data_IF_256854503569
#
_entry.id   IF_256854503569
#
_cell.length_a   1.000
_cell.length_b   1.000
_cell.length_c   1.000
_cell.angle_alpha   90.00
_cell.angle_beta   90.00
_cell.angle_gamma   90.00
#
_symmetry.space_group_name_H-M   'P 1'
#
loop_
_entity.id
_entity.type
_entity.pdbx_description
1 polymer ?
#
# COMPACT_ATOMS: atom_id res chain seq x y z
N UNK A 1 -10.49 18.90 -15.40
CA UNK A 1 -11.19 18.72 -13.91
C UNK A 1 -9.68 19.08 -12.66
N UNK A 2 -8.92 19.27 -12.59
CA UNK A 2 -7.94 19.58 -12.17
C UNK A 2 -7.65 20.84 -11.46
N UNK A 3 -7.90 21.86 -12.44
CA UNK A 3 -7.63 23.49 -12.38
C UNK A 3 -8.62 24.47 -11.30
N UNK A 4 -9.99 24.02 -10.89
CA UNK A 4 -10.75 24.52 -10.72
C UNK A 4 -11.37 24.81 -8.92
N UNK A 5 -10.02 23.40 -8.36
CA UNK A 5 -10.06 23.25 -7.24
C UNK A 5 -8.47 23.99 -6.53
N UNK A 6 -7.84 24.27 -7.27
CA UNK A 6 -6.37 24.33 -5.98
C UNK A 6 -6.09 25.71 -5.90
N UNK A 7 -6.44 26.61 -7.00
CA UNK A 7 -6.76 28.65 -6.63
C UNK A 7 -7.38 28.48 -5.24
N UNK A 8 -9.22 28.33 -5.57
CA UNK A 8 -9.54 28.22 -4.02
C UNK A 8 -8.93 28.07 -2.80
N UNK A 9 -8.08 26.41 -3.13
CA UNK A 9 -7.86 26.13 -1.68
C UNK A 9 -7.06 26.95 -1.22
N UNK A 10 -5.72 27.43 -2.25
CA UNK A 10 -4.88 28.25 -1.81
C UNK A 10 -4.87 29.41 -1.81
N UNK A 11 -5.51 30.38 -2.02
CA UNK A 11 -6.17 31.25 -1.30
C UNK A 11 -6.80 31.36 0.15
N UNK A 12 -7.54 30.21 0.33
CA UNK A 12 -7.77 29.93 1.79
C UNK A 12 -6.94 29.46 2.73
N UNK A 13 -5.75 28.67 2.31
CA UNK A 13 -4.72 28.76 3.15
C UNK A 13 -4.28 29.66 3.44
N UNK A 14 -3.54 30.92 2.66
CA UNK A 14 -3.19 32.05 3.05
C UNK A 14 -3.85 32.91 3.56
N UNK A 15 -5.22 32.98 3.71
CA UNK A 15 -6.47 33.67 4.18
C UNK A 15 -5.83 33.19 5.82
N UNK A 16 -5.42 32.08 6.32
CA UNK A 16 -5.51 31.43 7.05
C UNK A 16 -3.80 31.96 8.34
N UNK A 17 -3.03 32.14 7.04
CA UNK A 17 -1.91 32.92 7.76
C UNK A 17 -0.81 31.75 7.43
N UNK A 18 -0.88 30.86 6.16
CA UNK A 18 0.13 29.99 5.91
C UNK A 18 1.11 30.87 4.66
N UNK A 19 2.47 30.91 5.21
CA UNK A 19 3.57 31.20 4.30
C UNK A 19 3.80 30.84 2.99
N UNK A 20 4.00 31.41 2.08
CA UNK A 20 4.62 30.82 0.50
C UNK A 20 5.29 29.68 1.14
N UNK A 21 6.48 29.42 1.53
CA UNK A 21 7.00 28.87 2.16
C UNK A 21 6.80 27.26 2.63
N UNK A 22 5.68 27.59 3.84
CA UNK A 22 5.09 26.62 4.27
C UNK A 22 4.26 25.64 3.17
N UNK A 23 3.14 26.16 2.46
CA UNK A 23 2.53 25.86 0.94
C UNK A 23 3.29 25.62 0.67
N UNK A 24 4.59 25.62 -0.07
CA UNK A 24 5.03 24.99 -1.12
C UNK A 24 5.76 23.61 -0.45
N UNK A 25 5.74 23.62 1.05
CA UNK A 25 6.65 22.26 2.09
C UNK A 25 5.12 21.26 1.82
N UNK A 26 4.18 21.69 2.14
CA UNK A 26 2.95 20.69 2.37
C UNK A 26 2.37 20.51 1.04
N UNK A 27 2.77 21.56 -0.22
CA UNK A 27 2.04 20.50 -1.67
C UNK A 27 3.37 19.54 -1.71
N UNK A 28 4.70 19.90 -1.59
CA UNK A 28 5.76 18.83 -1.97
C UNK A 28 5.48 17.90 -1.21
N UNK A 29 5.01 17.28 0.22
CA UNK A 29 4.96 16.67 0.91
C UNK A 29 3.59 16.15 1.01
N UNK A 30 2.72 16.17 0.58
CA UNK A 30 0.98 15.91 0.33
C UNK A 30 0.06 16.84 -0.78
N UNK A 31 0.74 16.56 -2.10
CA UNK A 31 -0.04 17.34 -2.89
C UNK A 31 -1.56 16.76 -3.00
N UNK A 32 -2.38 15.99 -2.46
CA UNK A 32 -3.43 15.70 -2.62
C UNK A 32 -4.35 16.51 -1.29
N UNK A 33 -3.57 16.88 -0.76
CA UNK A 33 -4.31 17.89 0.49
C UNK A 33 -5.58 19.07 -0.34
N UNK A 34 -4.58 19.25 -1.26
CA UNK A 34 -5.50 20.49 -2.10
C UNK A 34 -6.72 19.90 -3.00
N UNK A 35 -6.82 18.55 -2.92
CA UNK A 35 -7.86 18.03 -3.77
C UNK A 35 -9.10 18.48 -2.89
N UNK A 36 -9.04 18.68 -1.14
CA UNK A 36 -10.29 18.20 -0.68
C UNK A 36 -10.77 19.23 -0.98
N UNK A 37 -11.99 18.96 -1.31
CA UNK A 37 -13.86 19.52 -0.80
C UNK A 37 -13.96 20.35 0.36
N UNK A 38 -14.26 21.54 0.40
CA UNK A 38 -14.51 22.15 1.80
C UNK A 38 -13.77 22.86 2.59
N UNK A 39 -13.62 24.29 2.93
CA UNK A 39 -12.99 25.03 3.29
C UNK A 39 -12.38 24.13 4.88
N UNK A 40 -13.57 23.57 5.77
CA UNK A 40 -13.36 23.24 6.85
C UNK A 40 -12.38 22.24 7.20
N UNK A 41 -12.71 21.24 5.98
CA UNK A 41 -12.03 19.90 5.73
C UNK A 41 -10.53 19.98 5.15
N UNK A 42 -10.28 20.78 4.40
CA UNK A 42 -9.06 21.46 3.91
C UNK A 42 -8.19 21.68 5.14
N UNK A 43 -8.74 22.98 6.22
CA UNK A 43 -7.95 23.57 7.17
C UNK A 43 -7.77 22.38 8.46
N UNK A 44 -8.69 21.31 9.14
CA UNK A 44 -8.59 20.35 9.56
C UNK A 44 -7.24 19.92 9.55
N UNK A 45 -7.16 19.23 7.57
CA UNK A 45 -6.20 18.48 7.66
C UNK A 45 -4.92 19.37 7.42
N UNK A 46 -4.76 20.72 6.81
CA UNK A 46 -3.83 21.53 7.05
C UNK A 46 -2.93 21.50 8.45
N UNK A 47 -3.39 22.04 9.74
CA UNK A 47 -3.55 22.09 10.92
C UNK A 47 -2.74 21.14 11.57
N UNK A 48 -3.13 19.75 11.04
CA UNK A 48 -2.71 18.51 11.36
C UNK A 48 -1.11 17.95 10.61
N UNK A 49 -1.15 18.19 9.82
CA UNK A 49 0.04 18.18 8.21
C UNK A 49 1.06 19.37 9.24
N UNK A 50 0.62 20.80 9.26
CA UNK A 50 1.40 21.78 9.96
C UNK A 50 1.87 21.37 11.33
N UNK A 51 1.20 21.03 12.15
CA UNK A 51 1.81 20.73 13.76
C UNK A 51 2.23 19.48 13.45
N UNK A 52 2.16 18.56 12.60
CA UNK A 52 3.02 17.36 12.62
C UNK A 52 4.41 17.18 12.09
N UNK A 53 4.50 18.42 11.18
CA UNK A 53 6.31 19.16 10.63
C UNK A 53 6.44 19.73 11.97
N UNK A 54 6.17 20.24 12.81
CA UNK A 54 6.55 21.41 13.88
C UNK A 54 7.09 20.22 14.86
N UNK A 55 6.21 19.05 15.00
CA UNK A 55 6.53 18.23 16.28
C UNK A 55 7.69 17.21 16.26
N UNK A 56 8.10 17.31 14.85
CA UNK A 56 9.52 16.73 13.97
C UNK A 56 10.31 17.41 14.87
N UNK A 57 10.24 18.85 15.19
CA UNK A 57 10.87 19.70 15.33
C UNK A 57 11.38 19.31 17.76
N UNK A 58 10.39 18.84 18.14
CA UNK A 58 9.69 19.38 19.92
C UNK A 58 9.75 17.49 19.89
N UNK A 59 10.27 17.14 21.29
CA UNK A 59 9.81 16.06 22.21
C UNK A 59 8.88 15.83 22.34
N UNK A 60 7.73 16.96 22.87
CA UNK A 60 6.99 16.44 23.67
C UNK A 60 5.66 16.30 22.55
N UNK A 61 5.16 14.62 23.02
CA UNK A 61 4.53 14.06 22.20
C UNK A 61 2.87 13.28 23.53
N UNK A 62 2.70 13.79 24.67
CA UNK A 62 2.20 12.49 25.60
C UNK A 62 0.83 13.77 25.51
N UNK A 63 0.44 14.75 25.07
CA UNK A 63 -1.06 15.82 25.79
C UNK A 63 -2.30 15.54 24.81
N UNK A 64 -2.01 15.19 23.68
CA UNK A 64 -3.27 15.17 22.59
C UNK A 64 -3.74 14.18 22.83
N UNK A 65 -3.57 13.24 23.14
CA UNK A 65 -4.57 11.80 22.87
C UNK A 65 -5.82 11.85 23.31
N UNK A 66 -6.23 12.60 24.51
CA UNK A 66 -6.80 12.00 25.57
C UNK A 66 -8.98 12.04 24.99
N UNK A 67 -8.94 13.05 24.38
CA UNK A 67 -10.21 13.36 24.63
C UNK A 67 -10.80 13.89 23.08
N UNK A 68 -11.14 13.29 21.64
CA UNK A 68 -11.43 13.52 20.48
C UNK A 68 -12.95 12.73 20.91
N UNK A 69 -13.92 13.41 20.15
CA UNK A 69 -15.33 12.94 20.16
C UNK A 69 -15.49 11.83 19.23
N UNK A 70 -16.42 11.19 19.27
CA UNK A 70 -16.69 10.20 18.11
C UNK A 70 -17.17 11.08 16.66
N UNK A 71 -16.58 10.25 15.77
CA UNK A 71 -16.16 10.77 14.57
C UNK A 71 -15.42 10.32 13.42
N UNK A 72 -15.81 10.35 12.10
CA UNK A 72 -15.26 9.74 11.16
C UNK A 72 -13.58 10.34 11.11
N UNK A 73 -13.06 11.29 11.25
CA UNK A 73 -11.87 12.45 10.92
C UNK A 73 -11.25 12.29 12.47
N UNK A 74 -12.13 11.89 13.47
CA UNK A 74 -11.75 11.76 14.99
C UNK A 74 -10.88 10.67 15.09
N UNK A 75 -11.44 9.57 14.86
CA UNK A 75 -10.77 8.26 14.22
C UNK A 75 -9.66 8.24 13.57
N UNK A 76 -9.85 8.77 12.53
CA UNK A 76 -8.75 8.96 11.70
C UNK A 76 -7.36 9.47 12.35
N UNK A 77 -7.32 10.50 12.85
CA UNK A 77 -6.74 11.05 13.93
C UNK A 77 -5.81 10.79 15.08
N UNK A 78 -6.99 9.65 15.21
CA UNK A 78 -6.22 8.99 16.78
C UNK A 78 -5.21 7.95 16.32
N UNK A 79 -6.27 7.07 15.16
CA UNK A 79 -5.40 5.97 14.24
C UNK A 79 -4.10 6.52 13.50
N UNK A 80 -3.64 7.73 13.10
CA UNK A 80 -3.12 8.10 12.37
C UNK A 80 -1.65 8.57 13.62
N UNK A 81 -2.07 8.72 14.96
CA UNK A 81 -1.33 8.75 15.81
C UNK A 81 -0.50 8.02 16.27
N UNK A 82 -1.06 6.36 16.46
CA UNK A 82 -0.66 5.31 16.72
C UNK A 82 -0.16 5.03 15.91
N UNK A 83 -0.59 5.17 14.77
CA UNK A 83 1.08 4.50 13.68
C UNK A 83 2.03 5.49 13.63
N UNK A 84 1.87 6.85 14.32
CA UNK A 84 3.53 7.60 14.43
C UNK A 84 4.08 7.13 15.44
N UNK A 85 3.54 6.75 16.76
CA UNK A 85 4.04 6.08 18.02
C UNK A 85 4.84 4.89 17.24
N UNK A 86 4.39 4.20 16.60
CA UNK A 86 5.34 2.87 16.23
C UNK A 86 6.38 3.72 15.16
N UNK A 87 6.49 4.67 15.12
CA UNK A 87 7.65 5.20 14.49
C UNK A 87 7.06 5.34 12.54
N UNK A 88 6.13 5.54 12.00
CA UNK A 88 5.95 5.63 10.71
C UNK A 88 6.16 6.75 10.07
N UNK A 89 7.13 7.22 9.19
CA UNK A 89 7.36 8.27 8.55
C UNK A 89 6.35 8.95 7.96
N UNK A 90 6.54 10.14 8.16
CA UNK A 90 5.70 11.29 7.56
C UNK A 90 5.08 10.82 6.30
N UNK A 91 6.11 10.73 5.36
CA UNK A 91 5.71 10.07 4.27
C UNK A 91 4.64 9.07 3.47
N UNK A 92 4.38 8.14 4.86
CA UNK A 92 3.89 7.18 4.77
C UNK A 92 2.05 7.25 5.37
N UNK A 93 2.63 8.26 6.39
CA UNK A 93 1.23 8.37 7.14
C UNK A 93 0.50 9.65 6.88
N UNK A 94 0.97 10.55 6.18
CA UNK A 94 -0.13 11.84 5.47
C UNK A 94 -0.97 11.55 4.18
N UNK A 95 -0.61 10.43 3.45
CA UNK A 95 -1.61 9.40 2.92
C UNK A 95 -2.40 8.78 3.24
N UNK A 96 -2.43 8.77 4.47
CA UNK A 96 -3.15 7.67 5.11
C UNK A 96 -4.19 8.41 6.28
N UNK A 97 -3.98 9.78 6.49
CA UNK A 97 -4.74 10.78 6.87
C UNK A 97 -5.77 11.76 5.91
N UNK A 98 -5.82 11.87 5.01
CA UNK A 98 -6.39 12.29 3.47
C UNK A 98 -6.79 11.50 3.02
N UNK A 99 -6.82 10.01 3.35
CA UNK A 99 -7.59 9.45 2.61
C UNK A 99 -8.90 9.17 2.89
N UNK A 100 -10.23 8.32 2.11
CA UNK A 100 -11.25 8.72 2.32
C UNK A 100 -11.61 7.69 3.18
N UNK A 101 -10.86 6.27 3.65
CA UNK A 101 -11.22 5.87 4.79
C UNK A 101 -10.49 4.93 5.13
N UNK A 102 -9.82 4.21 4.50
CA UNK A 102 -9.11 2.94 5.23
C UNK A 102 -7.35 3.22 4.45
N UNK A 103 -6.87 2.72 5.60
CA UNK A 103 -7.18 1.36 6.85
C UNK A 103 -7.17 2.33 7.91
N UNK A 104 -7.69 3.46 8.05
CA UNK A 104 -7.65 4.48 9.21
C UNK A 104 -8.86 4.71 9.36
N UNK A 105 -9.72 4.29 8.93
CA UNK A 105 -11.33 4.36 10.32
C UNK A 105 -11.62 3.07 10.85
N UNK A 106 -12.71 4.14 11.94
CA UNK A 106 -12.94 2.97 12.75
C UNK A 106 -12.03 2.95 14.19
N UNK A 107 -13.06 2.05 15.05
CA UNK A 107 -11.31 2.19 16.80
C UNK A 107 -11.04 0.56 16.27
N UNK A 108 -11.78 -0.06 16.19
CA UNK A 108 -11.92 -1.87 16.63
C UNK A 108 -11.14 -2.39 15.17
N UNK A 109 -12.10 -2.28 14.40
CA UNK A 109 -11.49 -2.72 12.76
C UNK A 109 -10.11 -2.56 12.74
N UNK A 110 -9.33 -1.28 13.01
CA UNK A 110 -8.16 -0.31 12.57
C UNK A 110 -7.51 -1.53 14.03
N UNK A 111 -7.44 -1.37 15.27
CA UNK A 111 -6.77 -1.97 16.22
C UNK A 111 -6.64 -3.60 16.19
N UNK A 112 -7.86 -4.23 15.44
CA UNK A 112 -7.57 -5.59 14.97
C UNK A 112 -6.55 -6.28 13.83
N UNK A 113 -6.58 -5.09 12.99
CA UNK A 113 -5.95 -4.86 11.80
C UNK A 113 -4.26 -4.78 12.05
N UNK A 114 -4.46 -3.63 12.56
CA UNK A 114 -2.52 -3.27 13.18
C UNK A 114 -2.43 -4.89 13.57
N UNK A 115 -2.69 -5.07 14.95
CA UNK A 115 -2.23 -6.21 16.34
C UNK A 115 -2.05 -7.34 15.25
N UNK A 116 -2.44 -7.79 13.77
CA UNK A 116 -2.19 -8.90 13.01
C UNK A 116 -0.85 -8.59 11.98
N UNK A 117 -1.12 -7.30 11.87
CA UNK A 117 0.42 -6.53 11.15
C UNK A 117 1.44 -6.60 11.77
N UNK A 118 1.19 -6.05 13.01
CA UNK A 118 2.15 -5.93 13.92
C UNK A 118 3.52 -7.37 14.57
N UNK A 119 2.36 -8.18 14.63
CA UNK A 119 2.29 -9.82 15.30
C UNK A 119 3.01 -10.26 13.90
N UNK A 120 2.88 -9.91 12.36
CA UNK A 120 3.54 -10.94 11.42
C UNK A 120 4.85 -9.98 11.32
N UNK A 121 5.02 -9.12 12.36
CA UNK A 121 6.71 -8.59 12.12
C UNK A 121 6.98 -7.89 10.67
N UNK A 122 5.78 -7.10 10.32
CA UNK A 122 5.84 -5.80 9.59
C UNK A 122 6.35 -4.44 10.07
N UNK A 123 7.42 -4.40 9.24
CA UNK A 123 8.43 -2.81 9.97
C UNK A 123 7.17 -1.61 9.59
N UNK A 124 7.25 -0.79 10.39
CA UNK A 124 6.03 0.37 10.72
C UNK A 124 6.57 1.15 9.62
N UNK A 125 8.05 1.59 9.03
CA UNK A 125 8.53 2.52 8.66
C UNK A 125 8.49 2.34 6.84
N UNK A 126 8.04 0.84 6.77
CA UNK A 126 8.01 0.89 5.40
C UNK A 126 6.92 0.85 4.78
N UNK A 127 6.61 1.04 3.43
CA UNK A 127 5.14 1.01 2.64
C UNK A 127 4.96 -0.27 2.71
N UNK A 128 4.94 -1.65 2.55
CA UNK A 128 4.76 -2.99 2.81
C UNK A 128 3.56 -3.21 4.29
N UNK A 129 3.91 -2.39 5.11
CA UNK A 129 3.05 -2.60 6.49
C UNK A 129 1.96 -2.11 5.95
N UNK A 130 1.82 -0.33 5.85
CA UNK A 130 0.69 0.32 4.92
C UNK A 130 -0.19 -0.61 4.11
N UNK A 131 0.51 -1.04 2.54
CA UNK A 131 0.07 -2.09 2.44
C UNK A 131 -1.15 -4.07 3.24
N UNK A 132 0.38 -4.40 3.72
CA UNK A 132 -0.38 -5.33 4.68
C UNK A 132 -1.53 -4.83 5.80
N UNK A 133 -1.61 -3.55 5.68
CA UNK A 133 -2.47 -3.12 7.03
C UNK A 133 -3.79 -2.81 6.36
N UNK A 134 -3.77 -2.40 4.85
CA UNK A 134 -5.14 -2.13 4.23
C UNK A 134 -5.62 -3.62 3.60
N UNK A 135 -4.90 -4.86 3.70
CA UNK A 135 -5.43 -6.02 3.71
C UNK A 135 -5.99 -6.78 4.67
N UNK A 136 -5.47 -6.40 5.86
CA UNK A 136 -6.23 -7.00 6.91
C UNK A 136 -6.96 -6.24 7.84
N UNK A 137 -7.28 -4.90 6.99
CA UNK A 137 -8.47 -3.86 7.19
C UNK A 137 -9.41 -4.20 6.59
N UNK A 138 -9.54 -4.76 4.90
CA UNK A 138 -10.38 -4.79 3.88
C UNK A 138 -10.72 -6.14 4.31
N UNK A 139 -10.16 -7.33 4.26
CA UNK A 139 -10.46 -9.11 4.90
C UNK A 139 -10.57 -9.26 6.08
N UNK A 140 -11.69 -10.18 6.23
CA UNK A 140 -11.27 -11.39 7.31
C UNK A 140 -10.92 -12.63 6.61
N UNK A 141 -10.87 -13.33 8.02
CA UNK A 141 -9.97 -14.27 8.24
C UNK A 141 -10.36 -15.29 7.37
N UNK A 142 -11.57 -15.38 6.74
CA UNK A 142 -12.32 -16.19 6.04
C UNK A 142 -11.96 -15.79 4.62
N UNK A 143 -11.80 -14.61 4.07
CA UNK A 143 -11.64 -14.22 2.59
C UNK A 143 -10.30 -14.54 2.38
N UNK A 144 -9.37 -14.68 3.39
CA UNK A 144 -7.97 -14.55 3.46
C UNK A 144 -7.36 -16.19 2.96
N UNK A 145 -8.18 -17.29 3.80
CA UNK A 145 -8.21 -18.78 3.97
C UNK A 145 -9.15 -19.12 2.01
N UNK A 146 -10.02 -18.15 1.86
CA UNK A 146 -10.65 -18.96 0.45
C UNK A 146 -9.18 -18.38 -0.45
N UNK A 147 -8.65 -17.14 -0.43
CA UNK A 147 -7.47 -16.56 -1.30
C UNK A 147 -6.27 -17.89 -1.31
N UNK A 148 -5.93 -18.22 0.08
CA UNK A 148 -4.56 -18.92 0.07
C UNK A 148 -4.90 -20.35 -0.32
N UNK A 149 -6.53 -20.72 -0.14
CA UNK A 149 -7.00 -21.75 -0.78
C UNK A 149 -7.03 -21.73 -2.91
N UNK A 150 -7.26 -20.49 -3.32
CA UNK A 150 -6.60 -20.73 -4.76
C UNK A 150 -5.45 -20.61 -4.74
N UNK A 151 -4.51 -20.27 -4.34
CA UNK A 151 -2.70 -20.61 -4.16
C UNK A 151 -2.90 -22.14 -4.30
N UNK A 152 -3.17 -22.54 -3.02
CA UNK A 152 -3.24 -24.07 -3.07
C UNK A 152 -3.42 -24.90 -3.97
N UNK A 153 -4.45 -24.74 -4.67
CA UNK A 153 -5.14 -25.60 -6.25
C UNK A 153 -4.19 -25.39 -7.26
N UNK A 154 -2.95 -23.88 -7.56
CA UNK A 154 -2.28 -23.57 -8.44
C UNK A 154 -0.94 -24.28 -8.00
N UNK A 155 -1.20 -24.91 -7.17
CA UNK A 155 0.43 -25.65 -6.28
C UNK A 155 1.16 -24.74 -5.71
N UNK A 156 0.70 -23.79 -4.90
CA UNK A 156 1.23 -23.40 -3.96
C UNK A 156 1.29 -23.98 -2.24
N UNK A 157 2.93 -24.09 -1.59
CA UNK A 157 2.50 -24.13 0.10
C UNK A 157 1.77 -23.48 0.62
N UNK A 158 1.36 -23.42 1.51
CA UNK A 158 0.74 -21.95 2.72
C UNK A 158 1.95 -21.35 2.63
N UNK A 159 2.81 -21.81 3.50
CA UNK A 159 4.35 -21.35 3.34
C UNK A 159 5.02 -20.40 2.22
N UNK A 160 4.94 -20.79 0.92
CA UNK A 160 4.85 -19.97 -0.11
C UNK A 160 3.94 -18.77 -0.39
N UNK A 161 3.00 -18.85 0.09
CA UNK A 161 1.63 -17.59 0.38
C UNK A 161 2.20 -16.83 1.13
N UNK A 162 2.69 -17.19 1.97
CA UNK A 162 3.13 -16.38 3.47
C UNK A 162 4.23 -15.80 2.94
N UNK A 163 5.11 -16.56 1.95
CA UNK A 163 6.53 -15.60 2.00
C UNK A 163 5.92 -14.31 0.66
N UNK A 164 5.61 -15.12 -0.15
CA UNK A 164 4.56 -13.59 -1.16
C UNK A 164 3.90 -12.84 -0.34
N UNK A 165 3.41 -12.88 0.22
CA UNK A 165 2.37 -12.06 1.44
C UNK A 165 3.19 -11.16 2.01
N UNK A 166 4.25 -11.85 2.63
CA UNK A 166 5.44 -10.30 3.24
C UNK A 166 6.44 -9.88 2.23
N UNK A 167 6.31 -10.40 1.07
CA UNK A 167 7.24 -9.47 -0.01
C UNK A 167 6.20 -8.52 -0.73
N UNK A 168 4.88 -9.09 -0.87
CA UNK A 168 3.98 -8.25 -1.19
C UNK A 168 2.91 -8.47 -1.06
N UNK A 169 2.28 -7.56 0.35
CA UNK A 169 0.96 -7.94 0.53
C UNK A 169 -0.72 -8.24 -0.49
N UNK A 170 -0.03 -6.95 -1.21
CA UNK A 170 -1.16 -7.24 -2.19
C UNK A 170 -1.37 -8.37 -3.61
N UNK A 171 -0.88 -9.27 -3.21
CA UNK A 171 -0.96 -10.22 -3.61
C UNK A 171 -2.36 -11.41 -3.15
N UNK A 172 -2.74 -10.96 -2.16
CA UNK A 172 -4.28 -11.53 -1.41
C UNK A 172 -5.21 -10.33 -1.86
N UNK A 173 -4.92 -9.14 -2.27
CA UNK A 173 -6.04 -8.49 -3.16
C UNK A 173 -6.30 -8.47 -4.48
N UNK A 174 -5.74 -9.48 -5.31
CA UNK A 174 -6.06 -9.94 -6.59
C UNK A 174 -7.42 -10.58 -6.44
N UNK A 175 -8.44 -10.53 -7.72
CA UNK A 175 -9.03 -11.58 -7.99
C UNK A 175 -8.80 -13.10 -7.98
N UNK A 176 -9.42 -13.87 -7.68
CA UNK A 176 -9.12 -15.32 -7.96
C UNK A 176 -8.82 -15.82 -9.17
N UNK A 177 -9.37 -15.26 -10.32
CA UNK A 177 -9.32 -15.10 -11.79
C UNK A 177 -8.02 -14.63 -11.85
N UNK A 178 -7.71 -13.35 -11.58
CA UNK A 178 -6.33 -12.25 -11.87
C UNK A 178 -5.53 -13.50 -11.49
N UNK A 179 -4.83 -13.83 -10.15
CA UNK A 179 -4.11 -14.63 -9.46
C UNK A 179 -4.06 -16.13 -10.60
N UNK A 180 -5.15 -17.05 -10.93
CA UNK A 180 -4.84 -18.13 -12.08
C UNK A 180 -4.59 -17.70 -13.07
N UNK A 181 -5.55 -16.76 -13.88
CA UNK A 181 -4.58 -15.92 -15.30
C UNK A 181 -3.10 -15.76 -15.19
N UNK A 182 -2.61 -15.21 -14.04
CA UNK A 182 -1.23 -15.07 -14.21
C UNK A 182 -0.60 -16.22 -13.99
N UNK A 183 -1.02 -17.22 -13.19
CA UNK A 183 -0.30 -18.58 -13.28
C UNK A 183 -0.54 -19.42 -14.80
N UNK A 184 -1.52 -19.57 -15.36
CA UNK A 184 -1.53 -20.03 -16.63
C UNK A 184 -0.89 -19.20 -17.62
N UNK A 185 -0.72 -18.08 -17.48
CA UNK A 185 0.19 -17.10 -18.66
C UNK A 185 1.42 -17.96 -18.79
N UNK A 186 2.17 -17.65 -17.09
CA UNK A 186 3.77 -18.13 -17.00
C UNK A 186 3.79 -19.81 -17.56
N UNK A 187 2.59 -20.69 -17.05
CA UNK A 187 2.87 -21.68 -17.52
C UNK A 187 2.75 -22.24 -19.23
N UNK A 188 2.32 -21.40 -19.81
CA UNK A 188 2.51 -20.78 -21.30
C UNK A 188 2.99 -20.37 -22.19
N UNK A 189 4.17 -19.77 -20.97
CA UNK A 189 5.17 -19.03 -21.19
C UNK A 189 6.51 -19.94 -22.00
N UNK A 190 6.96 -19.32 -23.29
CA UNK A 190 8.06 -20.05 -24.08
C UNK A 190 7.74 -21.36 -24.46
N UNK A 191 8.81 -22.14 -25.06
CA UNK A 191 8.46 -23.10 -25.91
C UNK A 191 7.69 -24.50 -25.38
N UNK A 192 8.40 -24.51 -24.08
CA UNK A 192 7.65 -25.58 -23.12
C UNK A 192 7.06 -25.03 -21.75
N UNK A 193 6.66 -24.22 -21.92
CA UNK A 193 6.56 -23.29 -20.64
C UNK A 193 7.12 -23.23 -19.39
N UNK A 194 6.92 -22.43 -18.59
CA UNK A 194 7.21 -22.94 -16.81
C UNK A 194 6.93 -23.75 -16.47
N UNK A 195 7.16 -24.73 -15.70
CA UNK A 195 6.81 -25.82 -15.04
C UNK A 195 6.32 -25.61 -13.35
N UNK A 196 5.51 -26.34 -12.90
CA UNK A 196 4.67 -25.68 -11.72
C UNK A 196 6.07 -25.52 -10.62
N UNK A 197 7.13 -25.46 -10.37
CA UNK A 197 7.92 -25.25 -9.13
C UNK A 197 8.47 -24.22 -9.83
N UNK A 198 8.94 -24.29 -11.38
CA UNK A 198 8.92 -22.83 -11.59
C UNK A 198 8.13 -21.39 -11.62
N UNK A 199 7.08 -21.97 -11.89
CA UNK A 199 6.20 -20.85 -11.18
C UNK A 199 6.00 -20.31 -10.15
N UNK A 200 5.71 -21.69 -9.06
CA UNK A 200 5.82 -21.28 -7.77
C UNK A 200 7.13 -20.57 -7.28
N UNK A 201 8.61 -20.31 -7.74
CA UNK A 201 10.06 -19.93 -7.68
C UNK A 201 9.36 -18.43 -8.48
N UNK A 202 8.96 -18.63 -9.41
CA UNK A 202 8.75 -17.07 -10.41
C UNK A 202 8.04 -15.58 -9.53
N UNK A 203 6.64 -16.46 -9.02
CA UNK A 203 5.97 -15.93 -8.30
C UNK A 203 6.13 -15.55 -6.61
N UNK A 204 7.07 -16.59 -5.89
CA UNK A 204 7.87 -16.08 -4.54
C UNK A 204 8.46 -15.29 -4.37
N UNK A 205 9.92 -14.90 -5.33
CA UNK A 205 10.70 -14.50 -5.50
C UNK A 205 10.19 -13.20 -6.30
N UNK A 206 9.34 -13.22 -7.07
CA UNK A 206 8.89 -11.67 -8.01
C UNK A 206 7.39 -11.30 -7.78
N UNK A 207 6.47 -11.41 -6.53
CA UNK A 207 4.78 -11.61 -6.64
C UNK A 207 4.62 -10.39 -7.71
N UNK A 208 5.65 -9.68 -8.06
CA UNK A 208 5.35 -7.83 -8.34
C UNK A 208 4.41 -8.56 -9.96
N UNK A 209 4.61 -9.83 -10.74
CA UNK A 209 4.49 -10.16 -11.87
C UNK A 209 2.97 -10.08 -11.81
N UNK A 210 2.10 -10.38 -10.77
CA UNK A 210 0.63 -10.10 -10.64
C UNK A 210 0.16 -8.90 -11.51
N UNK A 211 1.21 -8.06 -11.55
CA UNK A 211 1.07 -6.57 -12.06
C UNK A 211 0.96 -6.47 -13.30
N UNK A 212 1.56 -7.66 -13.75
CA UNK A 212 1.52 -7.60 -15.41
C UNK A 212 0.66 -8.08 -16.11
N UNK A 213 0.67 -7.65 -17.48
CA UNK A 213 -0.36 -8.56 -18.27
C UNK A 213 0.04 -9.39 -19.08
N UNK A 214 -0.54 -10.53 -19.43
CA UNK A 214 0.08 -12.09 -19.88
C UNK A 214 0.89 -10.90 -21.17
N UNK A 215 0.68 -10.43 -22.31
CA UNK A 215 1.20 -9.84 -23.08
C UNK A 215 2.55 -9.27 -23.10
N UNK A 216 2.83 -8.66 -22.21
CA UNK A 216 4.02 -8.50 -20.96
C UNK A 216 4.86 -9.21 -21.03
N UNK A 217 4.30 -10.50 -19.74
CA UNK A 217 5.45 -11.92 -19.65
C UNK A 217 5.77 -11.99 -20.83
N UNK A 218 4.93 -12.37 -22.10
CA UNK A 218 5.33 -13.06 -23.47
C UNK A 218 6.31 -12.24 -24.17
N UNK A 219 5.81 -11.21 -24.15
CA UNK A 219 7.24 -10.28 -25.18
C UNK A 219 8.36 -10.09 -24.44
N UNK A 220 8.41 -10.25 -23.05
CA UNK A 220 9.74 -10.12 -22.22
C UNK A 220 9.95 -11.05 -21.96
N UNK A 221 9.75 -12.42 -22.05
CA UNK A 221 9.89 -13.77 -22.15
C UNK A 221 10.79 -13.92 -23.19
N UNK A 222 9.62 -13.85 -24.46
CA UNK A 222 10.58 -13.94 -25.65
C UNK A 222 12.00 -13.03 -26.32
N UNK A 223 12.26 -11.79 -25.50
CA UNK A 223 13.02 -11.31 -25.75
C UNK A 223 14.14 -11.92 -24.76
N UNK A 224 14.32 -12.29 -23.68
CA UNK A 224 15.47 -12.35 -23.12
C UNK A 224 15.56 -13.75 -23.42
N UNK A 225 14.42 -14.75 -24.44
CA UNK A 225 15.43 -16.23 -24.26
C UNK A 225 15.81 -15.85 -25.61
N UNK A 226 15.00 -15.52 -26.96
CA UNK A 226 15.22 -15.42 -28.15
C UNK A 226 16.60 -14.29 -28.67
N UNK A 227 16.54 -13.41 -27.97
CA UNK A 227 17.70 -12.06 -27.78
C UNK A 227 18.84 -11.81 -27.25
N UNK A 228 18.62 -12.04 -25.91
CA UNK A 228 19.57 -12.53 -25.02
C UNK A 228 20.15 -14.35 -24.74
N UNK A 229 19.56 -15.22 -25.21
CA UNK A 229 20.32 -16.54 -25.29
C UNK A 229 19.62 -17.24 -24.28
N UNK A 230 18.68 -16.28 -23.36
CA UNK A 230 18.77 -16.88 -21.77
C UNK A 230 17.68 -18.11 -21.87
N UNK A 231 17.83 -19.13 -20.90
CA UNK A 231 17.50 -20.34 -20.65
C UNK A 231 16.56 -19.37 -19.80
N UNK A 232 15.04 -20.77 -19.52
CA UNK A 232 13.80 -20.19 -18.97
C UNK A 232 14.39 -20.48 -17.43
N UNK A 233 15.40 -21.42 -17.29
CA UNK A 233 16.21 -21.26 -15.48
C UNK A 233 16.58 -19.89 -15.30
N UNK A 234 17.52 -19.56 -16.08
CA UNK A 234 17.78 -18.38 -15.85
C UNK A 234 16.69 -16.90 -15.82
N UNK A 235 15.68 -17.51 -16.53
CA UNK A 235 14.33 -16.36 -15.88
C UNK A 235 14.24 -16.61 -14.28
N UNK A 236 13.93 -17.83 -14.10
CA UNK A 236 13.33 -18.59 -12.88
C UNK A 236 14.44 -17.70 -11.54
N UNK A 237 15.38 -17.84 -11.87
CA UNK A 237 16.27 -17.29 -10.86
C UNK A 237 16.37 -15.64 -11.00
N UNK A 238 15.73 -15.12 -12.20
CA UNK A 238 16.07 -13.44 -12.10
C UNK A 238 14.71 -13.14 -13.09
N UNK A 239 13.77 -13.44 -12.15
CA UNK A 239 12.07 -13.26 -12.56
C UNK A 239 11.84 -12.15 -12.73
N UNK A 240 12.81 -10.52 -12.32
CA UNK A 240 12.75 -9.27 -12.60
C UNK A 240 12.40 -9.04 -13.81
N UNK A 241 13.43 -9.75 -15.07
CA UNK A 241 13.37 -9.53 -16.26
C UNK A 241 11.76 -9.64 -17.16
N UNK A 242 10.89 -10.38 -15.89
CA UNK A 242 9.12 -10.44 -16.34
C UNK A 242 8.61 -8.65 -16.15
#
# INVERSE_FOLDING_TARGET
MLRNHLVPSFSFLQSRGASSSELTKIVSTVPKLLGKRGHKTLSLYYDFVKESLEADKSSKYETLCQSFPQGNLENKKRNVSVLRELGMPHKLLFPLLISVGQPVCGKDRFNTSLKKVVEMGFDPTTAKFVKALHVSYEMNDKTIEEKVNVYKMLGFAVEDVWVIFKKWPYSLKYSEEKITQTIETLKMCGLRGFSRDECVMIVTCFPMCFGLSAETVKKKTEFVVKKMNWSLKDITMFPQVL
#
